data_IF_834940172605
#
_entry.id   IF_834940172605
#
_cell.length_a   1.000
_cell.length_b   1.000
_cell.length_c   1.000
_cell.angle_alpha   90.00
_cell.angle_beta   90.00
_cell.angle_gamma   90.00
#
_symmetry.space_group_name_H-M   'P 1'
#
loop_
_entity.id
_entity.type
_entity.pdbx_description
1 polymer ?
#
# COMPACT_ATOMS: atom_id res chain seq x y z
N UNK A 1 -10.18 19.55 -2.54
CA UNK A 1 -10.34 21.00 -2.79
C UNK A 1 -11.05 21.75 -1.58
N UNK A 2 -10.80 23.15 -1.32
CA UNK A 2 -11.28 23.70 -0.59
C UNK A 2 -12.70 24.13 -1.11
N UNK A 3 -13.69 23.86 -0.16
CA UNK A 3 -14.96 24.37 -0.33
C UNK A 3 -15.53 25.76 0.03
N UNK A 4 -14.77 26.51 0.53
CA UNK A 4 -14.38 27.80 0.35
C UNK A 4 -14.00 28.57 -0.90
N UNK A 5 -13.32 27.59 -1.96
CA UNK A 5 -13.10 28.13 -2.96
C UNK A 5 -14.04 27.96 -3.95
N UNK A 6 -15.46 27.08 -3.90
CA UNK A 6 -16.20 26.82 -4.65
C UNK A 6 -16.67 27.71 -4.93
N UNK A 7 -17.11 28.54 -6.45
CA UNK A 7 -17.32 30.17 -6.92
C UNK A 7 -19.20 29.88 -6.63
N UNK A 8 -19.62 30.72 -6.07
CA UNK A 8 -20.85 30.69 -5.76
C UNK A 8 -21.89 30.27 -7.06
N UNK A 9 -21.62 30.29 -7.96
CA UNK A 9 -22.92 29.61 -9.50
C UNK A 9 -22.58 28.22 -9.54
N UNK A 10 -21.75 27.70 -8.32
CA UNK A 10 -22.17 25.93 -8.39
C UNK A 10 -22.81 25.99 -7.49
N UNK A 11 -23.94 24.70 -7.38
CA UNK A 11 -24.96 24.73 -6.39
C UNK A 11 -24.40 23.33 -5.33
N UNK A 12 -23.72 22.47 -6.23
CA UNK A 12 -22.83 21.33 -5.11
C UNK A 12 -21.57 21.59 -5.79
N UNK A 13 -20.50 20.50 -4.54
CA UNK A 13 -19.33 20.55 -4.96
C UNK A 13 -19.12 19.33 -6.30
N UNK A 14 -20.56 18.72 -6.27
CA UNK A 14 -20.54 17.59 -7.36
C UNK A 14 -20.48 18.72 -8.73
N UNK A 15 -21.05 19.17 -8.71
CA UNK A 15 -21.76 20.19 -10.36
C UNK A 15 -20.08 20.94 -10.24
N UNK A 16 -19.55 21.42 -9.16
CA UNK A 16 -18.38 22.29 -9.43
C UNK A 16 -17.05 21.22 -9.78
N UNK A 17 -17.13 20.48 -9.79
CA UNK A 17 -15.55 19.15 -9.59
C UNK A 17 -16.19 18.78 -11.02
N UNK A 18 -17.63 18.14 -11.63
CA UNK A 18 -18.06 18.10 -12.85
C UNK A 18 -17.56 19.37 -14.11
N UNK A 19 -17.68 20.17 -13.25
CA UNK A 19 -17.11 21.45 -14.34
C UNK A 19 -15.60 21.78 -14.60
N UNK A 20 -14.78 20.89 -13.61
CA UNK A 20 -13.36 21.03 -13.69
C UNK A 20 -13.21 19.93 -15.10
N UNK A 21 -13.75 18.77 -14.72
CA UNK A 21 -13.75 17.68 -15.41
C UNK A 21 -13.75 18.00 -16.98
N UNK A 22 -15.07 18.76 -16.80
CA UNK A 22 -15.64 19.42 -18.37
C UNK A 22 -14.98 20.01 -19.37
N UNK A 23 -14.03 20.97 -18.37
CA UNK A 23 -13.01 22.13 -18.67
C UNK A 23 -12.05 21.12 -19.33
N UNK A 24 -11.32 19.78 -18.63
CA UNK A 24 -10.04 19.56 -19.50
C UNK A 24 -10.63 18.52 -20.37
N UNK A 25 -11.84 18.61 -20.90
CA UNK A 25 -12.69 17.53 -21.59
C UNK A 25 -12.36 17.84 -23.22
N UNK A 26 -11.23 17.34 -24.00
CA UNK A 26 -11.07 17.81 -25.40
C UNK A 26 -11.81 16.63 -26.30
N UNK A 27 -12.25 17.25 -27.42
CA UNK A 27 -12.94 16.29 -28.53
C UNK A 27 -12.16 14.82 -29.05
N UNK A 28 -10.79 15.19 -28.77
CA UNK A 28 -9.88 13.74 -29.14
C UNK A 28 -9.20 12.71 -28.12
N UNK A 29 -10.01 12.46 -26.66
CA UNK A 29 -9.50 12.42 -25.84
C UNK A 29 -10.82 11.43 -24.85
N UNK A 30 -11.45 10.53 -25.46
CA UNK A 30 -12.65 10.09 -24.98
C UNK A 30 -13.34 10.81 -23.60
N UNK A 31 -15.03 10.02 -23.61
CA UNK A 31 -15.79 10.79 -22.76
C UNK A 31 -14.69 10.32 -20.96
N UNK A 32 -14.77 11.68 -20.14
CA UNK A 32 -14.30 11.54 -18.84
C UNK A 32 -15.59 10.92 -18.28
N UNK A 33 -14.92 9.72 -17.19
CA UNK A 33 -16.04 9.10 -16.50
C UNK A 33 -15.77 9.93 -14.91
N UNK A 34 -17.12 10.46 -14.53
CA UNK A 34 -16.72 11.02 -13.08
C UNK A 34 -17.18 10.05 -11.99
N UNK A 35 -16.41 9.11 -11.07
CA UNK A 35 -16.82 8.09 -10.91
C UNK A 35 -17.64 8.28 -9.32
N UNK A 36 -16.86 9.06 -8.08
CA UNK A 36 -17.60 9.99 -7.35
C UNK A 36 -17.11 11.33 -6.80
N UNK A 37 -17.98 11.88 -6.18
CA UNK A 37 -17.61 12.90 -5.47
C UNK A 37 -17.67 12.85 -3.98
N UNK A 38 -16.70 12.92 -3.14
CA UNK A 38 -16.69 12.73 -1.34
C UNK A 38 -16.81 14.43 -0.67
N UNK A 39 -18.21 14.38 0.16
CA UNK A 39 -17.48 15.38 0.67
C UNK A 39 -17.98 15.52 2.28
N UNK A 40 -17.75 14.49 2.72
CA UNK A 40 -17.86 14.07 4.44
C UNK A 40 -16.48 14.14 5.30
N UNK A 41 -15.37 13.45 4.87
CA UNK A 41 -14.20 13.54 5.55
C UNK A 41 -13.26 14.55 5.21
N UNK A 42 -13.65 14.66 3.65
CA UNK A 42 -12.56 15.74 3.12
C UNK A 42 -13.52 16.00 1.70
N UNK A 43 -13.17 16.94 0.92
CA UNK A 43 -14.08 17.59 -0.40
C UNK A 43 -12.98 17.13 -1.40
N UNK A 44 -13.91 16.28 -2.26
CA UNK A 44 -12.87 16.08 -3.46
C UNK A 44 -13.64 15.08 -4.58
N UNK A 45 -12.99 14.40 -5.60
CA UNK A 45 -13.70 13.53 -6.51
C UNK A 45 -12.70 12.58 -7.04
N UNK A 46 -13.49 11.72 -7.69
CA UNK A 46 -12.45 10.54 -8.31
C UNK A 46 -13.17 10.38 -9.76
N UNK A 47 -12.45 10.69 -10.91
CA UNK A 47 -12.21 10.38 -12.48
C UNK A 47 -11.68 9.25 -13.13
N UNK A 48 -11.99 8.90 -13.98
CA UNK A 48 -11.17 7.67 -15.55
C UNK A 48 -10.89 9.00 -16.16
N UNK A 49 -9.73 9.31 -16.46
CA UNK A 49 -9.00 10.04 -17.52
C UNK A 49 -8.08 9.52 -18.45
N UNK A 50 -8.19 10.28 -19.45
CA UNK A 50 -6.52 9.71 -20.66
C UNK A 50 -5.93 10.29 -20.27
N UNK A 51 -4.40 10.31 -20.85
CA UNK A 51 -3.22 10.38 -20.49
C UNK A 51 -3.14 11.81 -21.10
N UNK A 52 -3.95 12.31 -21.90
CA UNK A 52 -3.90 13.74 -22.42
C UNK A 52 -4.82 14.65 -21.34
N UNK A 53 -5.61 14.02 -21.04
CA UNK A 53 -6.87 14.65 -20.28
C UNK A 53 -5.92 14.94 -18.37
N UNK A 54 -5.02 13.89 -18.11
CA UNK A 54 -4.62 14.14 -16.68
C UNK A 54 -3.26 14.93 -17.19
N UNK A 55 -2.45 14.79 -18.49
CA UNK A 55 -1.11 16.47 -18.63
C UNK A 55 -2.23 17.50 -18.30
N UNK A 56 -3.50 17.37 -19.02
CA UNK A 56 -4.40 18.85 -18.41
C UNK A 56 -4.51 19.12 -17.03
N UNK A 57 -5.16 18.19 -16.40
CA UNK A 57 -5.94 18.63 -15.03
C UNK A 57 -4.04 18.30 -14.51
N UNK A 58 -3.35 18.26 -14.79
CA UNK A 58 -1.52 18.48 -13.84
C UNK A 58 -1.54 19.94 -14.18
N UNK A 59 -1.55 20.27 -15.05
CA UNK A 59 -1.34 21.92 -15.19
C UNK A 59 -3.13 22.19 -14.57
N UNK A 60 -3.39 22.11 -14.27
CA UNK A 60 -4.45 22.36 -13.13
C UNK A 60 -4.40 22.07 -12.15
N UNK A 61 -4.37 22.48 -10.70
CA UNK A 61 -4.02 22.36 -9.21
C UNK A 61 -4.57 20.56 -8.99
N UNK A 62 -3.46 19.61 -8.85
CA UNK A 62 -3.85 18.35 -8.62
C UNK A 62 -2.85 17.31 -8.23
N UNK A 63 -1.83 17.38 -8.37
CA UNK A 63 -0.22 16.64 -8.17
C UNK A 63 0.04 16.57 -6.68
N UNK A 64 -1.16 16.93 -5.55
CA UNK A 64 -0.47 18.29 -4.80
C UNK A 64 -1.71 18.38 -3.60
N UNK A 65 -0.84 18.21 -2.93
CA UNK A 65 -2.18 17.51 -1.38
C UNK A 65 -2.13 18.95 -0.99
N UNK A 66 -3.68 19.41 -1.16
CA UNK A 66 -4.27 21.05 -0.59
C UNK A 66 -4.36 20.48 1.31
N UNK A 67 -3.89 21.16 2.05
CA UNK A 67 -4.04 21.00 3.45
C UNK A 67 -4.25 22.27 4.29
N UNK A 68 -4.39 22.62 5.09
CA UNK A 68 -4.12 23.73 6.05
C UNK A 68 -3.12 23.78 6.22
N UNK A 69 -2.50 25.79 5.93
CA UNK A 69 -1.37 26.15 6.66
C UNK A 69 -1.34 27.33 7.67
N UNK A 70 -0.19 27.44 7.76
CA UNK A 70 0.00 28.37 8.83
C UNK A 70 -0.16 30.04 7.79
N UNK A 71 -1.02 30.57 8.31
CA UNK A 71 -1.63 32.48 7.67
C UNK A 71 -0.85 33.06 7.58
N UNK A 72 0.04 33.13 8.43
CA UNK A 72 0.97 34.31 9.01
C UNK A 72 2.53 33.72 8.46
N UNK A 73 2.96 32.67 7.82
CA UNK A 73 3.99 31.95 7.13
C UNK A 73 3.83 32.10 5.36
N UNK A 74 5.40 33.07 5.17
CA UNK A 74 5.32 32.80 3.92
C UNK A 74 5.28 31.29 3.18
N UNK A 75 4.58 31.45 2.14
CA UNK A 75 4.55 30.24 1.36
C UNK A 75 4.89 30.09 -0.24
N UNK A 76 4.68 31.38 -1.03
CA UNK A 76 4.94 30.91 -2.35
C UNK A 76 6.02 32.17 -2.83
N UNK A 77 6.82 32.72 -3.66
CA UNK A 77 7.34 33.89 -3.60
C UNK A 77 6.68 34.75 -4.85
N UNK A 78 6.55 36.11 -4.66
CA UNK A 78 5.87 37.09 -5.44
C UNK A 78 7.04 37.41 -6.19
N UNK A 79 6.91 37.35 -7.16
CA UNK A 79 7.84 38.43 -8.83
C UNK A 79 9.50 38.74 -8.14
N UNK A 80 10.00 38.23 -8.16
CA UNK A 80 11.79 39.21 -7.78
C UNK A 80 12.20 38.42 -6.34
N UNK A 81 11.02 37.23 -5.67
CA UNK A 81 11.51 36.53 -4.60
C UNK A 81 11.52 37.50 -3.36
N UNK A 82 11.68 38.49 -3.06
CA UNK A 82 11.43 39.73 -2.07
C UNK A 82 10.28 39.59 -1.37
N UNK A 83 9.47 39.25 -1.99
CA UNK A 83 7.63 39.40 -1.02
C UNK A 83 6.80 37.69 -1.38
N UNK A 84 6.44 37.74 -0.16
CA UNK A 84 6.07 36.41 -0.47
C UNK A 84 4.46 35.78 -0.06
N UNK A 85 3.52 35.25 -1.01
CA UNK A 85 1.93 34.95 -0.85
C UNK A 85 2.34 34.29 0.72
N UNK A 86 1.34 34.58 1.03
CA UNK A 86 0.85 33.78 2.50
C UNK A 86 -0.55 33.73 1.83
N UNK A 87 -0.84 32.52 2.67
CA UNK A 87 -2.36 31.09 2.40
C UNK A 87 -2.94 30.48 3.59
N UNK A 88 -4.17 30.55 3.79
CA UNK A 88 -4.61 29.37 4.73
C UNK A 88 -4.63 27.86 4.32
N UNK A 89 -4.05 27.79 3.30
CA UNK A 89 -4.06 25.97 2.51
C UNK A 89 -3.16 26.13 1.46
N UNK A 90 -2.12 25.42 2.03
CA UNK A 90 -0.65 25.14 0.92
C UNK A 90 -0.79 23.85 0.28
N UNK A 91 -0.44 23.64 -1.03
CA UNK A 91 0.11 23.00 -1.80
C UNK A 91 0.75 22.21 -2.21
N UNK A 92 1.28 21.09 -1.34
CA UNK A 92 2.30 20.40 -1.11
C UNK A 92 2.51 19.05 -1.30
N UNK A 93 3.38 18.48 -1.83
CA UNK A 93 4.08 17.31 -2.43
C UNK A 93 4.85 16.36 -1.60
N UNK A 94 4.95 15.14 -1.68
CA UNK A 94 5.63 14.30 -0.86
C UNK A 94 5.06 12.95 -0.08
N UNK A 95 6.20 11.97 0.06
CA UNK A 95 5.53 11.20 1.28
C UNK A 95 5.46 11.43 2.22
N UNK A 96 5.52 13.01 2.75
CA UNK A 96 4.66 13.58 4.31
C UNK A 96 3.45 13.51 3.78
N UNK A 97 3.05 13.73 2.35
CA UNK A 97 1.56 14.21 2.25
C UNK A 97 0.91 12.91 2.19
N UNK A 98 1.78 11.55 1.65
CA UNK A 98 1.06 10.24 1.52
C UNK A 98 0.57 9.50 2.94
N UNK A 99 1.70 9.78 4.14
CA UNK A 99 1.62 9.13 5.37
C UNK A 99 0.19 9.97 5.72
N UNK A 100 -0.36 10.90 6.33
CA UNK A 100 -1.37 10.97 7.10
C UNK A 100 -2.48 10.72 6.59
N UNK A 101 -2.44 10.57 4.86
CA UNK A 101 -3.88 9.57 4.14
C UNK A 101 -3.68 8.27 4.63
N UNK A 102 -2.59 7.55 4.72
CA UNK A 102 -3.03 6.39 5.10
C UNK A 102 -2.92 6.24 6.52
N UNK A 103 -2.83 7.22 7.66
CA UNK A 103 -3.00 7.37 9.05
C UNK A 103 -4.44 7.49 9.02
N UNK A 104 -4.99 8.33 8.24
CA UNK A 104 -6.56 8.62 8.27
C UNK A 104 -7.67 7.09 7.78
N UNK A 105 -6.85 6.50 7.44
CA UNK A 105 -7.57 5.33 6.48
C UNK A 105 -7.55 4.46 7.63
N UNK A 106 -5.96 4.07 8.50
CA UNK A 106 -5.66 3.09 9.57
C UNK A 106 -6.81 3.51 10.39
N UNK A 107 -6.78 5.00 11.19
CA UNK A 107 -8.11 5.57 12.06
C UNK A 107 -9.64 4.72 11.73
N UNK A 108 -9.97 5.09 10.29
CA UNK A 108 -11.43 4.29 9.74
C UNK A 108 -11.39 2.86 9.90
N UNK A 109 -10.29 2.15 9.69
CA UNK A 109 -9.95 0.97 9.88
C UNK A 109 -10.26 0.68 11.45
N UNK A 110 -9.61 1.06 12.13
CA UNK A 110 -9.27 1.21 13.53
C UNK A 110 -10.85 1.14 14.14
N UNK A 111 -11.48 2.45 13.89
CA UNK A 111 -12.43 2.40 14.40
C UNK A 111 -14.09 1.61 13.86
N UNK A 112 -13.40 1.07 13.09
CA UNK A 112 -14.57 -0.15 12.00
C UNK A 112 -14.48 -1.29 13.31
N UNK A 113 -13.09 -1.67 13.16
CA UNK A 113 -12.76 -2.45 13.55
C UNK A 113 -11.86 -2.70 14.89
N UNK A 114 -12.51 -2.64 16.05
CA UNK A 114 -11.99 -2.15 17.15
C UNK A 114 -11.01 -2.66 17.96
N UNK A 115 -11.51 -3.99 17.52
CA UNK A 115 -10.51 -5.46 17.96
C UNK A 115 -9.05 -5.91 16.83
N UNK A 116 -9.03 -5.07 16.47
CA UNK A 116 -7.86 -5.19 14.94
C UNK A 116 -7.10 -5.04 15.38
N UNK A 117 -5.89 -5.75 15.43
CA UNK A 117 -4.24 -5.30 16.03
C UNK A 117 -3.83 -4.10 14.84
N UNK A 118 -2.99 -3.43 15.23
CA UNK A 118 -2.01 -2.95 13.96
C UNK A 118 -1.71 -3.76 12.73
N UNK A 119 -0.93 -4.73 13.12
CA UNK A 119 -0.80 -5.17 12.07
C UNK A 119 -1.57 -5.93 11.42
N UNK A 120 -2.60 -6.43 12.06
CA UNK A 120 -4.22 -6.64 10.79
C UNK A 120 -4.93 -5.57 10.41
N UNK A 121 -4.48 -4.43 10.62
CA UNK A 121 -5.22 -3.19 9.76
C UNK A 121 -3.89 -2.43 8.78
N UNK A 122 -2.77 -2.89 8.97
CA UNK A 122 -1.36 -2.38 8.00
C UNK A 122 -1.76 -4.02 6.64
N UNK A 123 -2.05 -5.16 7.14
CA UNK A 123 -2.38 -6.27 6.07
C UNK A 123 -3.64 -6.03 5.66
N UNK A 124 -4.70 -5.60 5.92
CA UNK A 124 -5.77 -5.39 5.48
C UNK A 124 -5.23 -4.42 4.23
N UNK A 125 -5.10 -2.92 4.73
CA UNK A 125 -4.58 -1.96 3.35
C UNK A 125 -3.72 -2.98 2.40
N UNK A 126 -2.50 -3.73 2.77
CA UNK A 126 -1.37 -4.14 1.72
C UNK A 126 -2.00 -5.00 0.83
N UNK A 127 -2.77 -6.11 1.56
CA UNK A 127 -3.78 -7.20 0.71
C UNK A 127 -4.67 -6.66 -0.36
N UNK A 128 -4.99 -5.48 -0.23
CA UNK A 128 -6.23 -5.19 -0.67
C UNK A 128 -5.90 -4.24 -1.85
N UNK A 129 -4.47 -3.83 -1.98
CA UNK A 129 -4.46 -2.80 -2.65
C UNK A 129 -4.58 -2.63 -3.94
N UNK A 130 -4.72 -2.11 -5.17
CA UNK A 130 -4.90 -1.74 -6.39
C UNK A 130 -3.05 -1.37 -6.87
N UNK A 131 -2.91 -2.92 -8.20
CA UNK A 131 -2.07 -2.42 -8.47
C UNK A 131 -1.51 -1.83 -9.67
N UNK A 132 -3.23 -1.61 -10.39
CA UNK A 132 -3.33 -1.29 -11.77
C UNK A 132 -3.74 0.43 -10.94
N UNK A 133 -3.48 0.82 -12.75
CA UNK A 133 -4.03 2.05 -12.60
C UNK A 133 -4.93 2.38 -13.47
N UNK A 134 -5.71 3.92 -13.53
CA UNK A 134 -7.22 4.32 -14.11
C UNK A 134 -6.78 3.50 -15.68
N UNK A 135 -6.41 3.30 -15.83
CA UNK A 135 -6.02 3.03 -17.41
C UNK A 135 -5.94 1.53 -17.77
N UNK A 136 -5.77 0.59 -16.57
CA UNK A 136 -5.57 -0.64 -15.75
C UNK A 136 -4.23 -0.99 -16.65
N UNK A 137 -3.82 -0.09 -16.69
CA UNK A 137 -2.40 -0.36 -16.93
C UNK A 137 -1.37 -1.54 -15.44
N UNK A 138 0.00 -1.22 -15.15
CA UNK A 138 0.67 -1.58 -13.84
C UNK A 138 0.66 -0.42 -13.42
N UNK A 139 1.02 0.09 -12.28
CA UNK A 139 1.20 1.64 -11.93
C UNK A 139 2.41 1.88 -12.46
N UNK A 140 2.58 3.05 -13.01
CA UNK A 140 4.10 3.64 -13.77
C UNK A 140 5.04 4.20 -12.62
N UNK A 141 6.50 4.09 -12.54
CA UNK A 141 7.08 4.88 -12.05
C UNK A 141 7.79 5.97 -12.68
N UNK A 142 6.90 7.34 -12.40
CA UNK A 142 7.03 8.29 -12.78
C UNK A 142 8.36 8.63 -13.17
N UNK A 143 9.76 8.50 -12.50
CA UNK A 143 11.25 8.57 -12.87
C UNK A 143 11.56 8.28 -14.40
N UNK A 144 11.61 6.54 -14.13
CA UNK A 144 11.84 6.31 -15.33
C UNK A 144 10.43 5.89 -16.97
N UNK A 145 9.63 6.05 -16.41
CA UNK A 145 8.17 5.86 -17.09
C UNK A 145 7.77 4.74 -17.63
N UNK A 146 8.40 3.61 -16.74
CA UNK A 146 8.16 2.44 -17.15
C UNK A 146 7.18 1.62 -15.88
N UNK A 147 6.22 0.52 -16.22
CA UNK A 147 6.01 -0.40 -14.82
C UNK A 147 6.33 -0.49 -14.04
N UNK A 148 6.05 0.17 -12.65
CA UNK A 148 6.62 0.29 -11.43
C UNK A 148 6.76 -1.51 -10.91
N UNK A 149 7.45 -1.66 -10.10
CA UNK A 149 7.81 -2.97 -9.18
C UNK A 149 7.12 -2.82 -7.83
N UNK A 150 7.29 -3.75 -6.83
CA UNK A 150 7.06 -3.65 -5.75
C UNK A 150 7.58 -2.84 -4.68
N UNK A 151 8.93 -2.70 -5.40
CA UNK A 151 9.78 -1.74 -4.45
C UNK A 151 9.46 -0.48 -4.59
N UNK A 152 8.80 0.22 -5.50
CA UNK A 152 8.64 1.41 -5.80
C UNK A 152 7.36 1.54 -4.83
N UNK A 153 6.37 1.02 -5.13
CA UNK A 153 4.91 1.17 -4.55
C UNK A 153 4.43 0.34 -3.26
N UNK A 154 5.22 -0.61 -2.85
CA UNK A 154 5.02 -1.81 -1.97
C UNK A 154 3.90 -2.93 -2.68
N UNK A 155 2.68 -3.30 -1.67
CA UNK A 155 1.99 -3.72 -2.06
C UNK A 155 0.43 -3.32 -3.12
N UNK A 156 0.77 -1.46 -3.70
CA UNK A 156 0.07 -1.02 -4.24
C UNK A 156 -0.65 0.19 -3.83
N UNK A 157 -1.59 1.33 -4.85
CA UNK A 157 -1.91 1.96 -4.20
C UNK A 157 -3.57 1.40 -3.47
N UNK A 158 -3.52 2.40 -2.01
CA UNK A 158 -4.16 2.06 -0.83
C UNK A 158 -6.02 1.90 -1.67
N UNK A 159 -6.77 1.00 -1.39
CA UNK A 159 -8.21 1.17 -1.37
C UNK A 159 -8.87 0.57 -0.34
N UNK A 160 -9.49 2.07 0.44
CA UNK A 160 -10.08 2.06 1.90
C UNK A 160 -11.21 1.15 1.80
N UNK A 161 -12.12 1.10 0.65
CA UNK A 161 -13.28 0.43 0.57
C UNK A 161 -12.85 -1.46 0.50
N UNK A 162 -12.34 -1.64 -0.27
CA UNK A 162 -11.92 -3.30 0.03
C UNK A 162 -10.84 -3.55 1.40
N UNK A 163 -10.35 -2.88 1.77
CA UNK A 163 -9.80 -2.64 2.89
C UNK A 163 -10.42 -2.70 4.20
N UNK A 164 -11.32 -2.62 3.79
CA UNK A 164 -12.73 -2.46 5.18
C UNK A 164 -13.35 -3.91 5.50
N UNK A 165 -13.17 -4.78 4.35
CA UNK A 165 -13.35 -6.47 4.48
C UNK A 165 -12.64 -7.15 3.45
N UNK A 166 -11.69 -7.33 3.99
CA UNK A 166 -10.41 -7.83 3.33
C UNK A 166 -10.23 -9.67 2.85
N UNK A 167 -11.17 -9.93 4.30
CA UNK A 167 -11.15 -11.32 3.94
C UNK A 167 -9.95 -12.32 4.64
N UNK A 168 -9.28 -12.21 4.49
CA UNK A 168 -7.88 -12.79 5.12
C UNK A 168 -7.02 -11.46 5.75
N UNK A 169 -6.15 -11.65 6.97
CA UNK A 169 -5.21 -10.90 7.67
C UNK A 169 -3.87 -11.63 7.86
N UNK A 170 -2.84 -10.70 7.83
CA UNK A 170 -1.37 -11.34 8.01
C UNK A 170 -1.43 -10.70 9.63
N UNK A 171 -1.68 -11.32 10.84
CA UNK A 171 -1.44 -10.20 12.04
C UNK A 171 -0.16 -10.93 13.36
N UNK A 172 0.78 -10.02 13.14
CA UNK A 172 1.84 -9.83 13.97
C UNK A 172 1.94 -9.42 15.33
N UNK A 173 1.97 -9.92 16.63
CA UNK A 173 2.46 -9.30 18.02
C UNK A 173 3.45 -8.56 17.88
N UNK A 174 3.78 -8.25 19.00
CA UNK A 174 5.22 -7.35 19.75
C UNK A 174 6.20 -8.63 20.52
N UNK A 175 5.88 -9.43 20.70
CA UNK A 175 6.47 -10.23 20.95
C UNK A 175 6.78 -11.16 19.40
N UNK A 176 6.51 -11.16 18.41
CA UNK A 176 7.24 -11.34 17.21
C UNK A 176 8.18 -10.05 16.64
N UNK A 177 7.91 -9.57 16.86
CA UNK A 177 9.11 -7.48 16.56
C UNK A 177 10.29 -8.40 17.51
N UNK A 178 9.96 -8.20 19.45
CA UNK A 178 11.01 -9.24 20.26
C UNK A 178 11.97 -10.16 19.34
N UNK A 179 11.38 -11.18 18.78
CA UNK A 179 12.12 -12.56 18.33
C UNK A 179 12.59 -12.27 17.31
N UNK A 180 12.33 -11.47 15.82
CA UNK A 180 12.64 -10.73 14.90
C UNK A 180 14.02 -9.93 15.18
N UNK A 181 13.83 -9.08 16.50
CA UNK A 181 14.89 -8.17 16.81
C UNK A 181 16.20 -9.15 17.15
N UNK A 182 16.32 -10.11 18.00
CA UNK A 182 16.94 -10.84 18.07
C UNK A 182 17.46 -11.76 17.17
N UNK A 183 16.99 -12.05 16.21
CA UNK A 183 17.46 -12.77 14.98
C UNK A 183 18.40 -12.26 14.27
N UNK A 184 18.22 -10.72 14.44
CA UNK A 184 18.68 -9.88 13.86
C UNK A 184 20.09 -9.29 14.44
N UNK A 185 20.17 -10.29 15.66
CA UNK A 185 21.63 -9.68 16.51
C UNK A 185 21.44 -8.91 17.31
N UNK A 186 20.21 -7.88 17.81
CA UNK A 186 20.54 -6.79 18.92
C UNK A 186 20.72 -7.72 20.40
N UNK A 187 21.39 -7.05 20.98
CA UNK A 187 21.21 -7.54 22.52
C UNK A 187 20.09 -7.00 23.08
N UNK A 188 19.74 -7.41 24.33
CA UNK A 188 18.78 -7.17 25.42
C UNK A 188 18.58 -5.90 25.61
N UNK A 189 19.50 -5.13 26.12
CA UNK A 189 19.62 -3.89 26.00
C UNK A 189 19.27 -2.77 25.35
N UNK A 190 19.60 -3.07 23.84
CA UNK A 190 19.30 -2.38 22.50
C UNK A 190 17.51 -2.47 22.53
N UNK A 191 17.53 -4.13 22.34
CA UNK A 191 15.55 -4.26 22.50
C UNK A 191 15.02 -3.67 23.50
N UNK A 192 15.37 -3.51 24.54
CA UNK A 192 14.61 -3.07 26.04
C UNK A 192 14.27 -0.93 25.37
N UNK A 193 15.41 -0.58 24.56
CA UNK A 193 14.99 0.62 24.45
C UNK A 193 14.34 0.77 23.40
N UNK A 194 14.17 -0.31 22.29
CA UNK A 194 13.00 -0.21 21.00
C UNK A 194 12.01 -0.27 21.53
N UNK A 195 11.71 -1.00 22.67
CA UNK A 195 9.97 -1.98 23.16
C UNK A 195 9.80 -1.00 24.68
N UNK A 196 10.72 -0.35 24.79
CA UNK A 196 10.37 0.22 26.36
C UNK A 196 10.05 -1.18 27.54
N UNK A 197 10.29 -1.86 27.19
CA UNK A 197 10.36 -3.26 28.35
C UNK A 197 11.55 -3.59 28.51
N UNK A 198 11.73 -4.28 29.77
CA UNK A 198 12.98 -4.20 30.57
C UNK A 198 13.99 -5.47 30.23
N UNK A 199 15.41 -5.34 30.35
CA UNK A 199 16.36 -6.14 29.89
C UNK A 199 15.87 -7.03 29.79
N UNK A 200 15.32 -8.08 31.53
CA UNK A 200 15.28 -9.30 31.81
C UNK A 200 13.13 -9.85 31.50
N UNK A 201 12.52 -9.47 31.11
CA UNK A 201 11.67 -9.59 29.91
C UNK A 201 11.94 -10.65 28.70
N UNK A 202 12.74 -9.87 28.27
CA UNK A 202 12.88 -10.49 26.45
C UNK A 202 13.73 -11.62 26.99
N UNK A 203 12.60 -12.57 25.99
CA UNK A 203 13.48 -14.18 26.25
C UNK A 203 13.79 -13.55 24.43
N UNK A 204 14.85 -14.50 24.17
CA UNK A 204 15.26 -14.87 22.54
C UNK A 204 15.06 -16.39 22.09
N UNK A 205 14.31 -17.07 22.74
CA UNK A 205 14.05 -18.61 22.80
C UNK A 205 13.51 -18.83 21.26
N UNK A 206 12.68 -18.42 20.69
CA UNK A 206 11.91 -18.05 19.38
C UNK A 206 12.27 -17.04 17.97
N UNK A 207 13.21 -16.89 18.43
CA UNK A 207 14.11 -15.86 17.72
C UNK A 207 14.14 -16.68 15.75
N UNK A 208 13.63 -15.57 15.66
CA UNK A 208 13.31 -16.06 13.68
C UNK A 208 13.39 -14.99 12.76
N UNK A 209 13.86 -14.44 11.45
CA UNK A 209 14.05 -13.55 10.89
C UNK A 209 12.88 -13.73 10.23
N UNK A 210 11.50 -15.06 9.93
CA UNK A 210 10.72 -14.46 9.44
C UNK A 210 9.27 -14.39 9.52
N UNK A 211 9.41 -13.22 10.08
CA UNK A 211 8.34 -12.60 10.58
C UNK A 211 6.46 -12.94 9.20
N UNK A 212 5.69 -12.79 10.19
CA UNK A 212 4.47 -13.30 9.62
C UNK A 212 3.62 -12.04 8.47
N UNK A 213 4.48 -11.83 7.99
CA UNK A 213 4.31 -10.57 7.32
C UNK A 213 3.32 -10.60 5.58
N UNK A 214 2.64 -9.35 5.04
CA UNK A 214 2.19 -9.60 4.39
C UNK A 214 2.66 -9.27 3.03
N UNK A 215 4.09 -9.38 2.51
CA UNK A 215 4.86 -9.70 1.13
C UNK A 215 6.39 -10.28 1.54
N UNK A 216 6.63 -10.79 0.86
CA UNK A 216 7.75 -12.03 0.72
C UNK A 216 9.06 -11.09 -0.14
N UNK A 217 10.41 -11.02 0.41
CA UNK A 217 11.84 -10.08 0.36
C UNK A 217 12.98 -11.52 0.10
N UNK A 218 13.36 -12.11 -0.64
CA UNK A 218 14.38 -12.38 -0.79
C UNK A 218 15.59 -12.13 -1.30
N UNK A 219 16.75 -11.36 -0.78
CA UNK A 219 17.64 -11.50 -0.64
C UNK A 219 18.78 -12.27 -0.88
N UNK A 220 19.21 -11.93 -2.43
CA UNK A 220 20.46 -12.75 -2.69
C UNK A 220 22.06 -12.05 -2.29
N UNK A 221 22.55 -12.76 -2.28
CA UNK A 221 24.00 -13.32 -1.49
C UNK A 221 25.07 -13.12 -2.78
N UNK A 222 25.69 -13.12 -3.45
CA UNK A 222 26.13 -13.43 -5.01
C UNK A 222 26.52 -14.82 -4.73
N UNK A 223 25.36 -15.91 -4.97
CA UNK A 223 24.96 -16.91 -5.01
C UNK A 223 24.39 -17.48 -6.46
N UNK A 224 24.69 -18.24 -7.18
CA UNK A 224 23.70 -18.46 -8.92
C UNK A 224 22.05 -18.83 -8.48
N UNK A 225 22.11 -19.39 -7.27
CA UNK A 225 20.42 -19.77 -7.08
C UNK A 225 20.56 -19.54 -5.45
N UNK A 226 19.66 -18.91 -4.79
CA UNK A 226 18.71 -19.07 -3.81
C UNK A 226 17.59 -19.84 -3.93
N UNK A 227 17.40 -20.12 -2.60
CA UNK A 227 16.07 -21.18 -2.09
C UNK A 227 16.16 -20.15 -0.64
N UNK A 228 14.33 -19.59 -0.54
CA UNK A 228 13.82 -19.63 0.81
C UNK A 228 12.76 -20.20 0.96
N UNK A 229 12.27 -20.42 2.08
CA UNK A 229 11.32 -20.84 2.55
C UNK A 229 10.49 -19.72 3.44
N UNK A 230 9.28 -19.19 3.44
CA UNK A 230 8.55 -18.42 4.61
C UNK A 230 7.11 -19.32 5.02
N UNK A 231 7.01 -19.06 6.08
CA UNK A 231 5.95 -19.62 6.56
C UNK A 231 4.90 -18.60 7.32
N UNK A 232 3.73 -18.73 6.51
CA UNK A 232 2.55 -17.49 6.75
C UNK A 232 1.56 -18.34 7.83
N UNK A 233 1.20 -17.32 8.30
CA UNK A 233 -0.50 -17.60 9.17
C UNK A 233 -1.42 -16.08 9.22
N UNK A 234 -2.35 -17.03 8.12
CA UNK A 234 -3.30 -15.94 7.94
C UNK A 234 -4.58 -16.59 8.85
N UNK A 235 -5.07 -15.07 9.05
CA UNK A 235 -6.93 -14.91 10.10
C UNK A 235 -7.44 -14.92 9.50
N UNK A 236 -9.02 -15.76 9.17
CA UNK A 236 -10.37 -15.05 8.52
C UNK A 236 -10.72 -13.59 9.07
N UNK A 237 -11.48 -13.04 8.64
CA UNK A 237 -12.10 -11.92 9.32
C UNK A 237 -13.59 -11.60 9.12
N UNK A 238 -13.71 -12.78 7.90
CA UNK A 238 -15.23 -12.46 7.21
C UNK A 238 -16.09 -13.09 8.57
N UNK A 239 -17.18 -13.33 7.67
CA UNK A 239 -17.76 -13.63 8.99
C UNK A 239 -18.31 -15.06 9.10
N UNK A 240 -18.11 -15.41 8.40
CA UNK A 240 -18.66 -16.50 8.41
C UNK A 240 -16.81 -18.07 8.22
N UNK A 241 -17.37 -19.25 7.59
CA UNK A 241 -16.30 -20.03 6.94
C UNK A 241 -16.20 -19.89 5.33
N UNK A 242 -14.70 -20.04 5.15
CA UNK A 242 -14.53 -19.47 3.80
C UNK A 242 -13.05 -20.58 3.21
N UNK A 243 -12.86 -20.59 1.87
CA UNK A 243 -12.43 -21.42 1.31
C UNK A 243 -11.45 -20.79 0.66
N UNK A 244 -9.93 -20.72 0.41
CA UNK A 244 -9.34 -20.12 -0.49
C UNK A 244 -8.52 -20.67 -1.23
N UNK A 245 -8.19 -20.81 -2.51
CA UNK A 245 -7.19 -20.79 -3.64
C UNK A 245 -6.19 -19.81 -3.77
N UNK A 246 -4.56 -20.95 -3.57
CA UNK A 246 -3.36 -19.97 -4.29
C UNK A 246 -3.45 -19.92 -5.12
N UNK A 247 -3.21 -18.65 -5.88
CA UNK A 247 -2.63 -18.41 -7.21
C UNK A 247 -1.75 -17.59 -7.68
N UNK A 248 -0.69 -18.26 -8.66
CA UNK A 248 0.90 -17.34 -8.30
C UNK A 248 1.01 -16.96 -9.81
N UNK A 249 0.93 -15.06 -10.13
CA UNK A 249 1.41 -14.80 -10.53
C UNK A 249 3.08 -14.46 -10.57
N UNK A 250 3.85 -15.10 -11.27
CA UNK A 250 5.25 -15.52 -11.06
C UNK A 250 5.86 -15.05 -12.95
N UNK A 251 6.89 -14.43 -12.77
CA UNK A 251 7.82 -13.95 -13.63
C UNK A 251 8.37 -15.27 -14.22
N UNK A 252 9.34 -14.94 -15.38
CA UNK A 252 10.08 -15.75 -15.76
C UNK A 252 11.76 -15.70 -14.61
N UNK A 253 12.43 -16.59 -14.61
CA UNK A 253 13.30 -16.61 -13.89
C UNK A 253 13.53 -16.74 -11.94
N UNK A 254 12.08 -16.79 -11.70
CA UNK A 254 11.60 -17.22 -10.08
C UNK A 254 10.34 -18.27 -10.43
N UNK A 255 10.77 -19.30 -9.29
CA UNK A 255 9.63 -20.33 -9.47
C UNK A 255 9.33 -20.06 -7.48
N UNK A 256 8.03 -20.32 -7.56
CA UNK A 256 7.41 -19.57 -6.73
C UNK A 256 6.39 -21.24 -6.09
N UNK A 257 6.30 -21.99 -4.99
CA UNK A 257 5.30 -22.98 -4.32
C UNK A 257 5.03 -23.03 -3.29
N UNK A 258 3.40 -22.86 -3.16
CA UNK A 258 2.71 -22.49 -2.08
C UNK A 258 2.18 -23.80 -1.89
N UNK A 259 2.24 -24.56 -0.12
CA UNK A 259 2.35 -25.43 0.46
C UNK A 259 1.37 -25.24 1.71
N UNK A 260 -0.20 -25.70 1.95
CA UNK A 260 -1.00 -26.29 1.01
C UNK A 260 -1.57 -25.25 -0.10
N UNK A 261 -2.10 -25.75 -1.45
CA UNK A 261 -2.23 -24.97 -2.06
C UNK A 261 -4.05 -24.59 -1.88
N UNK A 262 -4.63 -24.84 -0.90
CA UNK A 262 -5.93 -24.68 -0.28
C UNK A 262 -6.12 -24.12 0.85
N UNK A 263 -6.56 -23.29 1.67
CA UNK A 263 -5.97 -22.87 2.90
C UNK A 263 -7.91 -22.87 3.23
N UNK A 264 -8.47 -23.33 4.43
CA UNK A 264 -9.89 -23.84 4.84
C UNK A 264 -10.38 -22.87 5.88
N UNK A 265 -11.20 -22.17 6.53
CA UNK A 265 -11.39 -21.51 7.28
C UNK A 265 -12.90 -22.29 7.87
N UNK A 266 -13.26 -22.12 9.14
CA UNK A 266 -14.72 -23.06 9.74
C UNK A 266 -15.07 -22.02 10.03
N UNK A 267 -14.53 -21.01 10.71
CA UNK A 267 -15.82 -19.68 11.22
C UNK A 267 -14.69 -17.95 11.33
N UNK A 268 -15.02 -17.04 11.59
CA UNK A 268 -14.15 -15.86 11.78
C UNK A 268 -13.39 -16.09 12.79
N UNK A 269 -12.21 -15.64 12.70
CA UNK A 269 -10.74 -15.79 13.43
C UNK A 269 -9.92 -17.18 13.31
N UNK A 270 -10.54 -18.01 12.86
CA UNK A 270 -9.70 -19.14 12.33
C UNK A 270 -8.83 -18.99 12.15
N UNK A 271 -7.84 -19.64 12.17
CA UNK A 271 -6.58 -19.33 11.64
C UNK A 271 -6.06 -20.62 10.33
N UNK A 272 -5.13 -20.50 9.15
CA UNK A 272 -4.56 -21.21 8.40
C UNK A 272 -3.12 -20.89 8.09
N UNK A 273 -2.26 -22.03 8.12
CA UNK A 273 -0.71 -22.00 8.17
C UNK A 273 -0.17 -22.34 6.81
N UNK A 274 0.53 -21.62 6.30
CA UNK A 274 1.08 -22.18 4.72
C UNK A 274 2.36 -21.78 4.12
N UNK A 275 2.86 -22.39 3.54
CA UNK A 275 4.58 -22.57 3.37
C UNK A 275 4.97 -21.87 1.81
N UNK A 276 5.61 -20.78 1.49
CA UNK A 276 5.97 -20.51 0.31
C UNK A 276 7.25 -20.99 0.27
N UNK A 277 7.97 -21.44 -0.92
CA UNK A 277 9.54 -21.93 -1.19
C UNK A 277 9.47 -21.05 -2.44
N UNK A 278 10.57 -20.04 -2.55
CA UNK A 278 10.75 -19.22 -3.52
C UNK A 278 12.17 -19.51 -3.63
N UNK A 279 12.50 -20.06 -5.04
CA UNK A 279 13.89 -20.34 -5.66
C UNK A 279 14.18 -19.45 -6.95
N UNK A 280 15.19 -18.68 -6.82
CA UNK A 280 15.50 -17.51 -7.65
C UNK A 280 17.05 -17.98 -8.58
N UNK A 281 16.75 -17.79 -9.78
CA UNK A 281 17.88 -18.21 -10.62
C UNK A 281 18.63 -16.75 -11.45
N UNK A 282 19.76 -16.48 -10.88
CA UNK A 282 20.58 -15.40 -11.42
C UNK A 282 21.02 -15.84 -12.71
N UNK A 283 21.24 -17.30 -13.11
CA UNK A 283 21.74 -17.05 -14.60
C UNK A 283 20.92 -16.70 -16.09
N UNK A 284 20.44 -15.52 -15.95
CA UNK A 284 20.13 -14.83 -16.82
C UNK A 284 19.08 -13.71 -16.39
N UNK A 285 19.10 -12.64 -15.53
CA UNK A 285 18.70 -11.66 -14.62
C UNK A 285 18.99 -10.47 -14.78
N UNK A 286 18.80 -9.54 -15.38
CA UNK A 286 19.12 -7.83 -15.30
C UNK A 286 18.17 -7.31 -14.40
N UNK A 287 18.14 -7.14 -13.03
CA UNK A 287 16.80 -6.45 -12.49
C UNK A 287 16.23 -7.26 -11.17
N UNK A 288 15.10 -6.03 -10.84
CA UNK A 288 14.27 -6.90 -9.55
C UNK A 288 13.12 -7.53 -9.95
N UNK A 289 13.29 -9.01 -10.30
CA UNK A 289 12.28 -9.92 -10.05
C UNK A 289 11.23 -9.51 -9.28
N UNK A 290 9.74 -9.57 -9.79
CA UNK A 290 8.50 -9.56 -9.09
C UNK A 290 7.54 -10.66 -9.63
N UNK A 291 6.78 -11.29 -8.15
CA UNK A 291 5.44 -11.81 -8.85
C UNK A 291 4.58 -11.75 -7.31
N UNK A 292 3.66 -12.03 -7.59
CA UNK A 292 2.49 -12.09 -6.52
C UNK A 292 1.94 -13.24 -6.34
N UNK A 293 1.63 -13.74 -4.74
CA UNK A 293 1.02 -14.69 -4.05
C UNK A 293 -0.83 -14.03 -3.86
N UNK A 294 -1.68 -14.76 -4.71
CA UNK A 294 -2.97 -14.14 -4.10
C UNK A 294 -4.09 -15.22 -3.73
N UNK A 295 -4.74 -15.29 -3.04
CA UNK A 295 -5.34 -15.92 -2.21
C UNK A 295 -6.71 -15.65 -2.74
N UNK A 296 -7.76 -16.41 -3.66
CA UNK A 296 -8.94 -16.14 -4.26
C UNK A 296 -10.03 -16.80 -3.48
N UNK A 297 -11.15 -16.32 -2.70
CA UNK A 297 -11.73 -16.92 -2.06
C UNK A 297 -12.82 -17.68 -3.11
N UNK A 298 -13.10 -19.44 -2.82
CA UNK A 298 -14.13 -19.64 -3.24
C UNK A 298 -15.40 -19.48 -3.04
N UNK A 299 -16.42 -19.13 -4.48
CA UNK A 299 -17.46 -18.95 -4.33
C UNK A 299 -17.97 -17.51 -3.43
N UNK A 300 -16.86 -16.29 -3.21
CA UNK A 300 -16.96 -15.14 -2.64
C UNK A 300 -16.01 -14.69 -3.45
N UNK A 301 -15.91 -13.29 -2.81
CA UNK A 301 -15.10 -11.79 -3.38
C UNK A 301 -14.02 -11.76 -3.06
N UNK A 302 -13.60 -12.30 -1.93
CA UNK A 302 -11.83 -11.43 -1.63
C UNK A 302 -11.56 -11.87 -2.26
N UNK A 303 -9.90 -11.04 -2.25
CA UNK A 303 -8.69 -11.46 -3.07
C UNK A 303 -7.36 -11.06 -2.23
N UNK A 304 -6.97 -11.67 -1.55
CA UNK A 304 -6.03 -11.48 -0.55
C UNK A 304 -4.85 -11.27 -1.21
N UNK A 305 -3.93 -10.38 -1.72
CA UNK A 305 -2.92 -10.22 -2.41
C UNK A 305 -1.33 -9.84 -1.72
N UNK A 306 -0.48 -10.35 -2.00
CA UNK A 306 1.10 -10.19 -1.39
C UNK A 306 1.82 -10.60 -2.34
N UNK A 307 3.03 -8.98 -2.70
CA UNK A 307 3.73 -9.19 -3.61
C UNK A 307 5.57 -10.23 -3.48
N UNK A 308 5.93 -10.65 -4.00
CA UNK A 308 7.16 -11.51 -4.06
C UNK A 308 7.91 -10.76 -4.35
N UNK A 309 9.36 -10.11 -3.98
CA UNK A 309 9.94 -9.57 -4.76
C UNK A 309 11.88 -10.24 -4.48
N UNK A 310 12.35 -10.46 -5.83
CA UNK A 310 13.75 -10.31 -5.52
C UNK A 310 14.87 -9.47 -5.67
N UNK A 311 15.69 -9.48 -4.41
CA UNK A 311 16.66 -8.51 -4.12
C UNK A 311 17.89 -9.08 -4.76
N UNK A 312 19.03 -7.66 -4.54
CA UNK A 312 20.68 -7.96 -5.16
C UNK A 312 20.56 -7.50 -3.33
N UNK A 313 21.69 -7.67 -3.05
CA UNK A 313 22.04 -7.31 -1.57
C UNK A 313 23.37 -6.01 -1.83
N UNK A 314 23.02 -5.40 -1.85
CA UNK A 314 23.54 -4.29 -1.89
C UNK A 314 25.43 -3.80 -1.17
N UNK A 315 26.54 -3.61 -1.63
CA UNK A 315 27.41 -3.70 -0.95
C UNK A 315 26.79 -2.50 0.27
N UNK A 316 27.59 -3.12 1.72
CA UNK A 316 27.84 -2.37 2.75
C UNK A 316 28.51 -1.02 2.18
N UNK A 317 28.29 0.07 1.74
CA UNK A 317 29.26 1.29 1.84
C UNK A 317 29.62 2.00 3.32
#
# INVERSE_FOLDING_TARGET
MDKSAMPSSFPTPHDWYSSILSSISGHESGPIIHLYTYTHVMNGFSAVLSKAQLARLERTPGYDIIAAWAPNVPFAPIRGGEDYLKTDYAIISGTSMSCPHVGGIAALLKSAHRDWSPSMIRSAMMTTADILDNAEGTIIDMTTATAGTPLDFGSGHVNPNRAMDPGLVYDVGVKDYMNYLCAMNYTKPQIAVITGESPGSISCEFATLDLNYPSFSVVMNNTNTSIVVFQRVVTNVAAGGSVYRGDLEIPKGMKVVVEPATIRFDEKYSTAAFNVTVEVDLSGIGGVDYGYLTWVELNGTHVVRSPIVSVEASPKT
#
